data_IF_000778973676
#
_entry.id   IF_000778973676
#
_cell.length_a   1.000
_cell.length_b   1.000
_cell.length_c   1.000
_cell.angle_alpha   90.00
_cell.angle_beta   90.00
_cell.angle_gamma   90.00
#
_symmetry.space_group_name_H-M   'P 1'
#
loop_
_entity.id
_entity.type
_entity.pdbx_description
1 polymer ?
#
# COMPACT_ATOMS: atom_id res chain seq x y z
N UNK A 1 34.29 24.47 15.46
CA UNK A 1 33.87 23.55 14.05
C UNK A 1 34.10 22.26 14.09
N UNK A 2 32.73 21.15 14.38
CA UNK A 2 32.58 20.03 14.48
C UNK A 2 31.45 19.39 15.63
N UNK A 3 30.20 19.81 15.85
CA UNK A 3 29.29 19.40 16.56
C UNK A 3 28.24 18.34 15.16
N UNK A 4 28.51 18.22 13.98
CA UNK A 4 27.49 17.75 13.06
C UNK A 4 27.91 16.43 13.60
N UNK A 5 29.08 15.85 12.91
CA UNK A 5 29.19 14.50 13.07
C UNK A 5 28.62 13.15 14.52
N UNK A 6 28.53 14.20 15.34
CA UNK A 6 28.46 13.24 16.50
C UNK A 6 26.87 13.23 16.87
N UNK A 7 26.26 14.19 16.48
CA UNK A 7 24.90 14.22 15.93
C UNK A 7 24.14 13.25 14.64
N UNK A 8 24.68 13.16 13.60
CA UNK A 8 24.61 12.04 12.93
C UNK A 8 24.96 11.04 13.12
N UNK A 9 25.79 10.40 14.06
CA UNK A 9 25.85 9.30 14.36
C UNK A 9 24.77 8.50 15.47
N UNK A 10 24.21 9.56 16.52
CA UNK A 10 23.01 9.17 16.86
C UNK A 10 21.81 9.16 16.59
N UNK A 11 21.89 9.78 15.51
CA UNK A 11 20.74 9.31 14.46
C UNK A 11 20.74 8.17 13.93
N UNK A 12 21.66 7.86 13.13
CA UNK A 12 22.18 6.83 12.65
C UNK A 12 21.95 5.26 13.39
N UNK A 13 22.17 5.54 14.79
CA UNK A 13 22.27 4.97 15.88
C UNK A 13 20.77 4.45 15.89
N UNK A 14 20.10 5.64 16.55
CA UNK A 14 18.45 5.47 16.99
C UNK A 14 17.74 5.00 15.53
N UNK A 15 17.85 5.22 14.46
CA UNK A 15 17.09 4.47 13.54
C UNK A 15 17.38 3.41 12.86
N UNK A 16 18.78 2.47 12.74
CA UNK A 16 19.21 1.68 12.67
C UNK A 16 18.03 0.44 13.43
N UNK A 17 18.37 0.68 14.53
CA UNK A 17 17.38 -0.38 15.39
C UNK A 17 15.76 -0.46 15.52
N UNK A 18 15.12 0.83 14.56
CA UNK A 18 14.16 0.59 14.39
C UNK A 18 13.91 0.23 12.96
N UNK A 19 14.44 0.09 11.62
CA UNK A 19 14.80 0.26 10.29
C UNK A 19 15.27 -1.65 10.41
N UNK A 20 15.91 -1.86 11.24
CA UNK A 20 16.37 -3.44 11.34
C UNK A 20 15.25 -3.94 11.73
N UNK A 21 14.45 -3.49 13.26
CA UNK A 21 13.37 -4.35 13.29
C UNK A 21 12.30 -4.18 13.15
N UNK A 22 11.72 -3.03 12.13
CA UNK A 22 10.58 -3.08 11.00
C UNK A 22 10.83 -4.77 10.74
N UNK A 23 12.32 -3.75 9.79
CA UNK A 23 11.93 -5.01 8.85
C UNK A 23 11.76 -6.58 8.94
N UNK A 24 12.55 -7.22 10.21
CA UNK A 24 12.61 -8.45 10.82
C UNK A 24 11.23 -8.61 11.13
N UNK A 25 10.12 -7.75 11.61
CA UNK A 25 8.80 -7.70 12.10
C UNK A 25 8.17 -8.15 10.70
N UNK A 26 8.40 -7.14 9.41
CA UNK A 26 7.48 -7.26 8.05
C UNK A 26 7.95 -8.68 7.91
N UNK A 27 9.27 -8.93 7.82
CA UNK A 27 9.29 -10.70 7.11
C UNK A 27 8.55 -11.81 7.95
N UNK A 28 9.12 -11.11 9.09
CA UNK A 28 7.98 -12.79 10.19
C UNK A 28 6.55 -12.61 10.13
N UNK A 29 6.12 -10.92 9.93
CA UNK A 29 4.73 -11.08 9.50
C UNK A 29 4.30 -11.67 8.06
N UNK A 30 4.80 -11.62 7.57
CA UNK A 30 5.19 -12.23 5.64
C UNK A 30 4.90 -13.39 5.84
N UNK A 31 6.09 -14.04 6.72
CA UNK A 31 6.01 -15.73 6.81
C UNK A 31 5.17 -16.28 7.60
N UNK A 32 4.31 -15.40 8.54
CA UNK A 32 3.64 -16.07 9.48
C UNK A 32 2.12 -16.16 8.28
N UNK A 33 1.67 -14.77 7.55
CA UNK A 33 0.85 -15.21 6.59
C UNK A 33 0.97 -15.94 5.44
N UNK A 34 2.37 -16.40 5.20
CA UNK A 34 2.88 -17.26 3.94
C UNK A 34 3.14 -18.81 4.69
N UNK A 35 2.46 -19.08 6.10
CA UNK A 35 2.96 -19.80 6.90
C UNK A 35 2.02 -21.11 7.19
N UNK A 36 0.95 -21.40 6.12
CA UNK A 36 -0.30 -22.43 6.13
C UNK A 36 -1.07 -22.02 5.58
N UNK A 37 -1.56 -22.23 4.26
CA UNK A 37 -2.11 -22.86 3.25
C UNK A 37 -3.19 -21.43 2.85
N UNK A 38 -2.29 -20.84 2.26
CA UNK A 38 -2.84 -19.65 1.02
C UNK A 38 -1.70 -19.41 0.22
N UNK A 39 -1.43 -19.30 -1.19
CA UNK A 39 -1.53 -18.03 -1.88
C UNK A 39 -1.94 -16.49 -1.82
N UNK A 40 -1.21 -15.94 -1.17
CA UNK A 40 -1.47 -14.16 -0.76
C UNK A 40 -2.31 -13.97 -1.84
N UNK A 41 -3.98 -14.00 -1.41
CA UNK A 41 -4.68 -14.25 -2.41
C UNK A 41 -5.09 -12.53 -2.78
N UNK A 42 -3.87 -11.97 -3.67
CA UNK A 42 -3.96 -10.64 -4.47
C UNK A 42 -5.47 -10.49 -4.59
N UNK A 43 -6.07 -9.13 -3.70
CA UNK A 43 -7.31 -8.88 -4.06
C UNK A 43 -7.42 -8.37 -5.62
N UNK A 44 -8.49 -9.13 -6.02
CA UNK A 44 -8.65 -8.94 -7.44
C UNK A 44 -8.61 -7.41 -7.33
N UNK A 45 -7.32 -6.86 -8.49
CA UNK A 45 -7.55 -5.80 -9.19
C UNK A 45 -8.64 -4.63 -9.61
N UNK A 46 -9.62 -5.52 -9.68
CA UNK A 46 -11.08 -5.10 -9.99
C UNK A 46 -11.91 -4.92 -8.70
N UNK A 47 -12.05 -5.69 -7.82
CA UNK A 47 -12.42 -5.31 -6.50
C UNK A 47 -11.77 -4.35 -5.75
N UNK A 48 -10.37 -4.12 -6.02
CA UNK A 48 -9.72 -2.66 -5.20
C UNK A 48 -10.23 -1.81 -6.08
N UNK A 49 -10.18 -1.52 -7.31
CA UNK A 49 -10.81 -0.51 -8.21
C UNK A 49 -12.36 -0.46 -7.59
N UNK A 50 -13.45 -1.10 -7.74
CA UNK A 50 -14.78 -1.22 -7.51
C UNK A 50 -14.94 -0.70 -5.90
N UNK A 51 -13.93 -0.98 -4.75
CA UNK A 51 -13.62 -0.32 -3.62
C UNK A 51 -13.49 0.85 -3.50
N UNK A 52 -12.40 1.44 -4.01
CA UNK A 52 -12.25 2.68 -4.39
C UNK A 52 -13.00 3.57 -4.76
N UNK A 53 -13.80 3.50 -5.42
CA UNK A 53 -14.42 4.27 -6.51
C UNK A 53 -15.95 4.25 -5.59
N UNK A 54 -16.68 2.91 -5.12
CA UNK A 54 -17.67 2.93 -4.21
C UNK A 54 -17.35 4.04 -3.28
N UNK A 55 -15.74 4.10 -1.90
CA UNK A 55 -15.43 4.65 -0.92
C UNK A 55 -15.24 6.32 -1.68
N UNK A 56 -15.09 6.63 -2.58
CA UNK A 56 -14.97 8.13 -3.36
C UNK A 56 -16.07 8.74 -3.16
N UNK A 57 -17.42 7.67 -3.52
CA UNK A 57 -18.67 7.71 -3.77
C UNK A 57 -19.57 8.26 -2.65
N UNK A 58 -19.27 7.87 -1.61
CA UNK A 58 -19.09 8.27 -0.22
C UNK A 58 -18.80 9.09 0.35
N UNK A 59 -17.66 9.07 0.55
CA UNK A 59 -16.55 10.61 0.81
C UNK A 59 -17.02 11.68 -0.09
N UNK A 60 -18.10 11.59 -1.22
CA UNK A 60 -18.12 12.93 -1.77
C UNK A 60 -19.32 13.57 -1.40
N UNK A 61 -20.55 12.36 -1.45
CA UNK A 61 -21.65 12.22 -0.41
C UNK A 61 -21.75 12.94 1.02
N UNK A 62 -21.05 12.37 1.97
CA UNK A 62 -20.64 12.62 3.15
C UNK A 62 -19.91 13.84 3.20
N UNK A 63 -18.80 14.40 2.24
CA UNK A 63 -18.33 16.07 2.07
C UNK A 63 -20.03 17.20 1.70
N UNK A 64 -20.15 16.84 0.85
CA UNK A 64 -21.71 17.12 0.31
C UNK A 64 -22.87 17.10 0.74
N UNK A 65 -23.09 16.45 2.21
CA UNK A 65 -24.02 16.47 3.36
C UNK A 65 -23.44 17.63 4.51
N UNK A 66 -22.27 17.92 4.74
CA UNK A 66 -21.86 18.36 5.21
C UNK A 66 -21.53 19.71 5.13
N UNK A 67 -20.93 20.35 3.82
CA UNK A 67 -21.28 21.22 3.52
C UNK A 67 -22.53 22.00 3.05
N UNK A 68 -23.45 20.76 2.51
CA UNK A 68 -25.29 21.56 3.04
C UNK A 68 -25.34 21.61 4.36
N UNK A 69 -25.02 22.03 5.95
CA UNK A 69 -25.52 21.61 6.63
C UNK A 69 -27.13 20.77 6.83
N UNK A 70 -26.30 19.41 6.17
CA UNK A 70 -27.66 18.41 6.12
C UNK A 70 -26.96 17.21 6.68
N UNK A 71 -25.74 17.14 7.81
CA UNK A 71 -25.00 16.28 8.23
C UNK A 71 -25.79 15.70 9.43
N UNK A 72 -25.78 14.63 9.20
CA UNK A 72 -25.95 13.71 10.72
C UNK A 72 -24.56 13.58 11.86
N UNK A 73 -25.17 13.37 13.45
CA UNK A 73 -23.35 12.77 13.88
C UNK A 73 -22.71 12.17 13.12
N UNK A 74 -23.32 11.24 12.49
CA UNK A 74 -22.44 9.61 11.51
C UNK A 74 -21.34 10.40 10.57
N UNK A 75 -22.28 11.38 9.83
CA UNK A 75 -21.68 11.45 8.55
C UNK A 75 -20.27 12.15 8.53
N UNK A 76 -19.61 12.57 9.91
CA UNK A 76 -18.42 13.22 9.83
C UNK A 76 -17.69 11.68 10.27
N UNK A 77 -17.94 10.94 10.31
CA UNK A 77 -17.23 9.59 11.11
C UNK A 77 -17.28 8.58 9.82
N UNK A 78 -18.52 8.68 9.28
CA UNK A 78 -18.01 8.14 7.70
C UNK A 78 -17.35 8.71 6.87
N UNK A 79 -17.08 9.89 6.56
CA UNK A 79 -16.02 10.57 6.01
C UNK A 79 -14.54 10.17 6.55
N UNK A 80 -14.33 10.03 7.79
CA UNK A 80 -13.25 9.99 8.03
C UNK A 80 -12.95 8.14 8.06
N UNK A 81 -13.67 7.21 7.82
CA UNK A 81 -13.40 6.59 7.63
C UNK A 81 -13.29 6.12 6.36
N UNK A 82 -13.71 6.56 5.40
CA UNK A 82 -13.56 6.34 3.84
C UNK A 82 -12.13 7.30 3.49
N UNK A 83 -12.15 7.96 4.06
CA UNK A 83 -10.56 8.95 4.12
C UNK A 83 -9.54 7.81 4.46
N UNK A 84 -9.60 7.43 5.29
CA UNK A 84 -8.58 6.24 6.07
C UNK A 84 -8.54 5.52 5.44
N UNK A 85 -9.69 4.61 4.96
CA UNK A 85 -9.56 3.29 3.88
C UNK A 85 -9.11 3.98 2.61
N UNK A 86 -8.94 4.85 2.09
CA UNK A 86 -8.74 5.45 0.52
C UNK A 86 -7.13 5.85 1.24
N UNK A 87 -6.58 6.14 1.86
CA UNK A 87 -4.69 6.22 2.62
C UNK A 87 -4.59 4.74 2.64
N UNK A 88 -5.21 3.97 3.13
CA UNK A 88 -4.67 2.50 3.42
C UNK A 88 -4.52 2.16 1.77
N UNK A 89 -5.25 2.46 1.01
CA UNK A 89 -5.11 1.58 -0.64
C UNK A 89 -4.32 2.39 -1.34
N UNK A 90 -4.42 3.64 -0.92
CA UNK A 90 -3.37 4.31 -1.73
C UNK A 90 -1.73 4.24 -1.60
N UNK A 91 -1.10 3.40 0.30
CA UNK A 91 0.15 3.30 0.74
C UNK A 91 0.07 2.00 -0.27
N UNK A 92 -1.06 0.89 0.15
CA UNK A 92 -0.49 -0.14 -0.62
C UNK A 92 -0.21 -0.06 -2.04
N UNK A 93 -0.44 0.65 -2.71
CA UNK A 93 -0.04 0.56 -4.08
C UNK A 93 1.41 0.84 -4.20
N UNK A 94 1.66 1.26 -3.03
CA UNK A 94 3.14 2.34 -3.21
C UNK A 94 4.10 0.99 -2.71
N UNK A 95 4.04 -0.28 -2.35
CA UNK A 95 4.49 -1.41 -1.38
C UNK A 95 5.11 -2.00 -3.14
N UNK A 96 3.89 -2.20 -4.09
CA UNK A 96 4.59 -2.86 -5.62
C UNK A 96 5.28 -2.07 -5.91
N UNK A 97 6.03 -1.36 -5.57
CA UNK A 97 6.71 -0.86 -6.35
C UNK A 97 8.38 -0.38 -5.85
N UNK A 98 7.87 -0.92 -4.48
CA UNK A 98 9.18 -1.10 -3.24
C UNK A 98 9.57 -2.54 -3.14
N UNK A 99 8.53 -3.60 -3.50
CA UNK A 99 8.76 -5.10 -3.12
C UNK A 99 10.13 -5.33 -4.18
N UNK A 100 11.00 -5.82 -3.27
CA UNK A 100 12.69 -5.83 -3.22
C UNK A 100 11.74 -7.71 -3.99
N UNK A 101 11.67 -8.10 -5.14
CA UNK A 101 11.74 -9.64 -5.65
C UNK A 101 13.16 -10.19 -4.88
N UNK A 102 12.77 -11.45 -4.16
CA UNK A 102 14.06 -11.98 -3.76
C UNK A 102 14.15 -12.75 -5.23
N UNK A 103 15.96 -12.57 -5.39
CA UNK A 103 16.38 -13.12 -6.63
C UNK A 103 16.39 -14.49 -6.49
N UNK A 104 16.59 -15.14 -5.41
CA UNK A 104 15.85 -16.83 -5.72
C UNK A 104 14.46 -16.88 -6.62
N UNK A 105 13.42 -15.94 -6.41
CA UNK A 105 12.01 -15.78 -6.62
C UNK A 105 12.43 -15.37 -8.64
N UNK A 106 13.30 -14.50 -8.73
CA UNK A 106 13.24 -14.12 -10.31
C UNK A 106 14.05 -14.83 -10.91
N UNK A 107 14.67 -15.82 -10.17
CA UNK A 107 15.44 -16.76 -11.18
C UNK A 107 14.60 -17.92 -11.16
N UNK A 108 13.32 -18.30 -10.60
CA UNK A 108 12.89 -19.22 -10.84
C UNK A 108 11.63 -18.88 -11.89
N UNK A 109 11.75 -17.66 -12.31
CA UNK A 109 10.79 -16.78 -13.50
C UNK A 109 10.60 -16.93 -14.99
N UNK A 110 11.93 -18.13 -15.14
CA UNK A 110 12.03 -18.62 -16.68
C UNK A 110 10.78 -19.11 -17.24
N UNK A 111 9.89 -19.64 -17.05
CA UNK A 111 8.83 -20.02 -17.71
C UNK A 111 7.19 -19.47 -17.98
N UNK A 112 7.00 -18.38 -16.93
CA UNK A 112 5.54 -17.38 -17.21
C UNK A 112 5.64 -17.05 -18.06
N UNK A 113 5.02 -16.90 -19.21
CA UNK A 113 4.76 -16.56 -20.24
C UNK A 113 3.28 -15.72 -19.37
N UNK A 114 3.59 -14.58 -18.80
CA UNK A 114 2.66 -13.77 -17.91
C UNK A 114 2.11 -12.66 -19.01
N UNK A 115 0.66 -12.82 -19.89
CA UNK A 115 0.15 -11.91 -21.00
C UNK A 115 -0.28 -10.76 -20.44
N UNK A 116 -1.00 -10.88 -19.01
CA UNK A 116 -1.91 -10.40 -18.03
C UNK A 116 -1.74 -8.63 -18.51
N UNK A 117 -0.24 -8.10 -18.19
CA UNK A 117 0.25 -7.28 -18.26
C UNK A 117 0.29 -6.48 -19.56
N UNK A 118 0.30 -6.94 -20.91
CA UNK A 118 -0.24 -6.31 -22.13
C UNK A 118 -1.63 -5.81 -22.33
N UNK A 119 -2.64 -6.45 -21.34
CA UNK A 119 -3.31 -6.00 -21.82
C UNK A 119 -3.90 -4.86 -21.26
N UNK A 120 -2.97 -4.04 -19.80
CA UNK A 120 -3.54 -2.92 -19.48
C UNK A 120 -2.66 -1.60 -20.00
N UNK A 121 -1.51 -2.00 -20.84
CA UNK A 121 -0.76 -1.10 -21.32
C UNK A 121 -1.53 -0.41 -22.31
N UNK A 122 -1.81 0.92 -22.32
CA UNK A 122 -2.78 1.51 -23.30
C UNK A 122 -1.99 2.30 -24.87
N UNK A 123 -2.29 2.43 -25.77
CA UNK A 123 -1.79 2.63 -26.97
C UNK A 123 -0.40 3.04 -27.12
N UNK A 124 -0.33 4.37 -26.26
CA UNK A 124 0.93 4.84 -26.25
C UNK A 124 1.83 4.18 -25.39
N UNK A 125 1.34 3.47 -24.86
CA UNK A 125 2.92 2.81 -23.82
C UNK A 125 3.50 0.99 -24.63
N UNK A 126 3.07 1.06 -25.62
CA UNK A 126 3.01 0.02 -26.52
C UNK A 126 4.21 0.40 -27.91
N UNK A 127 4.65 1.35 -27.45
CA UNK A 127 5.66 2.19 -28.62
C UNK A 127 6.87 2.59 -27.89
#
# INVERSE_FOLDING_TARGET
MARGGKNFRKLVECRWNIELASLANKDLQEKHLNGGKKPLLLPLLSGIKKFREETLNVANTSKELLFNNNDNGSTYKDLVQCVLSLLIVFNRRRIGDIQFLKLSEYQCDTNHTFTDFDSVLTNTEKY
#
